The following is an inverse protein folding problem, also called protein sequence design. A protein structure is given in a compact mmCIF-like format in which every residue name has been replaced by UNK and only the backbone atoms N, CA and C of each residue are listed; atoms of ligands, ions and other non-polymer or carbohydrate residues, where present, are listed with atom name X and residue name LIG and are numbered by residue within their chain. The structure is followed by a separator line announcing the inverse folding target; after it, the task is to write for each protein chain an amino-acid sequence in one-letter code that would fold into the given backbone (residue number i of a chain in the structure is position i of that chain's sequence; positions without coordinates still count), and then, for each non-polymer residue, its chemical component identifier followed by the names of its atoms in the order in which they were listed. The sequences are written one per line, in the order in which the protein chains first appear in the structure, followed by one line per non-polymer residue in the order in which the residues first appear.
data_IF_501551209354
#
_entry.id   IF_501551209354
#
_cell.length_a   1.000
_cell.length_b   1.000
_cell.length_c   1.000
_cell.angle_alpha   90.00
_cell.angle_beta   90.00
_cell.angle_gamma   90.00
#
_symmetry.space_group_name_H-M   'P 1'
#
loop_
_entity.id
_entity.type
_entity.pdbx_description
1 polymer ?
#
# COMPACT_ATOMS: atom_id res chain seq x y z
N UNK A 1 38.48 -22.77 -29.20
CA UNK A 1 37.17 -21.96 -29.47
C UNK A 1 36.24 -22.08 -28.45
N UNK A 2 36.21 -20.53 -27.85
CA UNK A 2 35.29 -19.70 -26.90
C UNK A 2 33.85 -18.97 -27.32
N UNK A 3 33.22 -19.78 -26.52
CA UNK A 3 31.78 -19.28 -26.81
C UNK A 3 31.50 -18.17 -25.77
N UNK A 4 31.70 -16.59 -26.58
CA UNK A 4 32.19 -15.57 -25.73
C UNK A 4 30.45 -15.68 -25.67
N UNK A 5 29.86 -15.40 -23.98
CA UNK A 5 28.46 -15.17 -23.75
C UNK A 5 27.94 -13.66 -24.07
N UNK A 6 27.45 -13.76 -24.82
CA UNK A 6 26.86 -12.23 -25.06
C UNK A 6 25.36 -11.84 -23.60
N UNK A 7 26.06 -11.34 -22.97
CA UNK A 7 25.44 -10.54 -21.99
C UNK A 7 24.37 -9.71 -22.93
N UNK A 8 22.40 -10.21 -22.66
CA UNK A 8 22.17 -9.89 -23.57
C UNK A 8 21.29 -8.55 -22.22
N UNK A 9 21.83 -7.29 -22.40
CA UNK A 9 21.36 -6.09 -21.19
C UNK A 9 20.01 -5.92 -22.27
N UNK A 10 18.84 -6.55 -21.11
CA UNK A 10 17.46 -5.77 -21.22
C UNK A 10 17.23 -4.20 -21.21
N UNK A 11 17.17 -3.72 -22.69
CA UNK A 11 17.07 -2.15 -22.35
C UNK A 11 15.81 -1.60 -21.50
N UNK A 12 14.94 -2.44 -20.42
CA UNK A 12 13.84 -1.79 -20.21
C UNK A 12 14.13 -1.94 -18.14
N UNK A 13 14.61 -0.62 -17.92
CA UNK A 13 14.31 -0.06 -16.70
C UNK A 13 13.86 1.34 -17.27
N UNK A 14 12.61 1.22 -17.51
CA UNK A 14 11.58 2.19 -17.35
C UNK A 14 11.39 2.47 -16.34
N UNK A 15 12.10 3.86 -15.66
CA UNK A 15 12.10 4.19 -14.09
C UNK A 15 10.59 3.83 -13.66
N UNK A 16 9.87 3.06 -13.28
CA UNK A 16 8.78 2.62 -12.85
C UNK A 16 7.77 4.00 -11.81
N UNK A 17 9.11 4.64 -11.65
CA UNK A 17 8.67 5.97 -10.67
C UNK A 17 8.54 7.03 -10.87
N UNK A 18 9.64 6.99 -12.52
CA UNK A 18 9.50 8.43 -12.98
C UNK A 18 8.07 8.88 -13.35
N UNK A 19 7.00 8.48 -13.99
CA UNK A 19 5.66 8.71 -13.78
C UNK A 19 4.87 8.83 -12.45
N UNK A 20 4.93 8.34 -11.35
CA UNK A 20 4.83 9.04 -10.08
C UNK A 20 5.37 10.21 -9.73
N UNK A 21 6.43 10.14 -9.98
CA UNK A 21 7.56 11.96 -9.54
C UNK A 21 6.85 12.87 -10.40
N UNK A 22 6.27 12.80 -11.91
CA UNK A 22 5.85 13.68 -12.37
C UNK A 22 4.30 14.20 -12.31
N UNK A 23 3.35 12.97 -11.90
CA UNK A 23 1.93 13.38 -11.53
C UNK A 23 2.19 14.02 -9.79
N UNK A 24 3.29 13.53 -9.07
CA UNK A 24 3.14 14.50 -8.07
C UNK A 24 3.94 15.99 -8.11
N UNK A 25 4.53 16.17 -8.84
CA UNK A 25 5.35 17.21 -9.49
C UNK A 25 4.10 18.01 -9.87
N UNK A 26 3.29 17.58 -11.13
CA UNK A 26 2.28 18.19 -11.47
C UNK A 26 1.63 19.03 -10.81
N UNK A 27 1.00 18.69 -9.90
CA UNK A 27 0.43 19.09 -8.41
C UNK A 27 1.17 18.62 -7.05
N UNK A 28 1.41 20.08 -6.76
CA UNK A 28 1.91 20.02 -5.45
C UNK A 28 1.08 19.42 -4.17
N UNK A 29 0.15 19.20 -4.33
CA UNK A 29 -1.51 19.23 -3.67
C UNK A 29 -1.47 17.52 -3.19
N UNK A 30 -0.59 16.53 -4.63
CA UNK A 30 -0.74 15.56 -4.65
C UNK A 30 -0.30 15.03 -3.14
N UNK A 31 -0.83 13.79 -2.90
CA UNK A 31 -0.16 12.79 -1.97
C UNK A 31 -0.15 11.57 -2.30
N UNK A 32 0.39 10.89 -2.11
CA UNK A 32 1.12 9.47 -2.33
C UNK A 32 0.40 8.44 -1.73
N UNK A 33 0.81 7.16 -1.87
CA UNK A 33 0.79 6.29 -0.82
C UNK A 33 -1.54 5.40 -0.80
N UNK A 34 -1.47 5.21 0.30
CA UNK A 34 -2.99 4.55 0.41
C UNK A 34 -3.88 4.84 1.59
N UNK A 35 -5.27 4.93 1.96
CA UNK A 35 -5.92 4.91 2.67
C UNK A 35 -5.96 3.80 3.84
N UNK A 36 -5.69 4.01 5.08
CA UNK A 36 -5.37 2.95 5.99
C UNK A 36 -6.62 3.20 6.80
N UNK A 37 -7.29 2.18 7.33
CA UNK A 37 -8.31 1.65 7.99
C UNK A 37 -7.79 0.83 9.33
N UNK A 38 -8.01 1.82 10.37
CA UNK A 38 -7.38 1.27 11.55
C UNK A 38 -8.56 0.30 12.11
N UNK A 39 -8.60 -1.07 12.13
CA UNK A 39 -9.58 -1.58 12.51
C UNK A 39 -9.22 -2.63 13.99
N UNK A 40 -8.20 -1.68 14.61
CA UNK A 40 -7.85 -2.38 15.56
C UNK A 40 -7.98 -1.31 17.08
N UNK A 41 -8.62 -1.59 18.34
CA UNK A 41 -8.36 -0.32 19.51
C UNK A 41 -8.31 -0.96 20.32
N UNK A 42 -7.86 -2.53 20.47
CA UNK A 42 -6.80 -2.87 21.85
C UNK A 42 -5.54 -2.53 22.77
N UNK A 43 -4.87 -1.70 22.06
CA UNK A 43 -3.55 -0.69 22.45
C UNK A 43 -3.61 -0.15 21.27
N UNK A 44 -3.46 1.39 22.05
CA UNK A 44 -2.98 2.46 21.10
C UNK A 44 -1.01 2.46 20.94
N UNK A 45 -0.47 1.77 21.75
CA UNK A 45 0.70 2.06 21.99
C UNK A 45 0.95 1.08 20.93
N UNK A 46 0.57 -0.08 20.46
CA UNK A 46 0.77 -1.14 19.65
C UNK A 46 0.26 -0.68 18.26
N UNK A 47 -0.87 0.23 18.05
CA UNK A 47 -1.21 0.68 16.88
C UNK A 47 -0.06 2.46 16.49
N UNK A 48 0.45 2.60 17.46
CA UNK A 48 1.75 3.72 16.99
C UNK A 48 3.29 3.36 17.07
N UNK A 49 3.23 2.23 17.33
CA UNK A 49 4.48 1.04 17.01
C UNK A 49 4.46 0.43 15.45
N UNK A 50 2.92 -0.62 15.41
CA UNK A 50 3.14 -0.73 13.91
C UNK A 50 2.78 1.11 13.31
N UNK A 51 2.40 1.99 13.11
CA UNK A 51 2.49 2.94 12.27
C UNK A 51 3.96 3.59 12.32
N UNK A 52 4.72 3.63 13.12
CA UNK A 52 6.52 3.40 13.09
C UNK A 52 6.73 2.89 11.84
N UNK A 53 6.01 1.26 12.28
CA UNK A 53 7.03 0.19 11.59
C UNK A 53 6.93 0.34 9.95
N UNK A 54 5.48 0.51 9.78
CA UNK A 54 5.22 0.42 8.09
C UNK A 54 5.81 2.07 7.50
N UNK A 55 5.78 3.35 8.41
CA UNK A 55 6.24 4.55 7.89
C UNK A 55 7.83 3.83 7.84
N UNK A 56 8.76 3.79 8.65
CA UNK A 56 10.07 3.13 8.45
C UNK A 56 10.62 2.40 7.64
N UNK A 57 9.82 1.01 7.45
CA UNK A 57 9.87 0.26 6.30
C UNK A 57 9.62 0.74 4.58
N UNK A 58 8.83 1.34 4.62
CA UNK A 58 8.31 2.36 3.43
C UNK A 58 9.74 3.31 3.20
N UNK A 59 10.31 4.41 4.05
CA UNK A 59 11.30 5.10 4.28
C UNK A 59 12.41 4.49 3.80
N UNK A 60 12.59 3.34 4.63
CA UNK A 60 13.93 2.61 3.58
C UNK A 60 13.97 1.57 2.51
N UNK A 61 12.63 1.20 2.26
CA UNK A 61 12.53 0.43 0.89
C UNK A 61 12.96 1.82 -0.51
N UNK A 62 12.31 2.99 -0.02
CA UNK A 62 12.14 4.11 -1.29
C UNK A 62 13.75 4.45 -1.28
N UNK A 63 14.25 4.74 0.17
CA UNK A 63 16.15 4.92 0.31
C UNK A 63 16.84 3.46 -0.41
N UNK A 64 16.73 3.03 -0.17
CA UNK A 64 17.51 1.62 -0.66
C UNK A 64 17.08 1.77 -2.68
N UNK A 65 16.40 1.76 -3.25
CA UNK A 65 16.30 2.26 -4.58
C UNK A 65 17.00 3.58 -5.06
N UNK A 66 17.20 4.34 -3.87
CA UNK A 66 17.34 5.89 -4.64
C UNK A 66 16.19 6.56 -4.40
N UNK A 67 15.13 6.69 -4.61
CA UNK A 67 13.78 7.28 -4.44
C UNK A 67 13.20 7.91 -2.99
N UNK A 68 14.09 7.93 -1.99
CA UNK A 68 13.86 8.34 -0.99
C UNK A 68 13.15 10.02 -0.53
N UNK A 69 13.42 10.47 -1.77
CA UNK A 69 12.79 12.06 -1.90
C UNK A 69 11.53 11.40 -2.04
N UNK A 70 10.75 10.67 -2.75
CA UNK A 70 8.93 10.29 -2.80
C UNK A 70 8.42 9.83 -1.57
N UNK A 71 9.24 9.91 -0.17
CA UNK A 71 8.71 9.32 1.00
C UNK A 71 8.22 10.87 1.56
N UNK A 72 8.59 11.80 1.67
CA UNK A 72 7.85 13.64 1.81
C UNK A 72 6.28 13.79 1.31
N UNK A 73 6.13 12.57 0.11
CA UNK A 73 5.21 12.74 -0.30
C UNK A 73 3.98 11.51 0.08
N UNK A 74 4.07 10.61 0.70
CA UNK A 74 3.71 9.64 1.40
C UNK A 74 2.46 9.78 2.30
N UNK A 75 1.29 9.69 2.19
CA UNK A 75 0.47 10.27 3.50
C UNK A 75 -0.45 9.10 3.29
N UNK A 76 -1.01 8.46 4.80
CA UNK A 76 -1.73 7.13 4.86
C UNK A 76 -2.76 7.85 4.85
N UNK A 77 -3.37 8.44 4.74
CA UNK A 77 -4.77 9.06 5.36
C UNK A 77 -5.84 8.35 5.90
N UNK A 78 -5.04 8.20 7.32
CA UNK A 78 -5.65 7.13 8.54
C UNK A 78 -7.13 7.39 8.51
N UNK A 79 -8.10 6.54 8.72
CA UNK A 79 -9.20 6.66 9.07
C UNK A 79 -9.58 5.79 10.40
N UNK A 80 -9.78 6.44 11.26
CA UNK A 80 -10.24 6.17 12.98
C UNK A 80 -11.39 6.26 13.57
N UNK A 81 -12.24 5.26 13.34
CA UNK A 81 -13.36 5.69 14.36
C UNK A 81 -13.90 4.08 14.91
N UNK A 82 -13.38 4.06 16.36
CA UNK A 82 -13.63 2.89 16.99
C UNK A 82 -15.34 2.22 16.88
N UNK A 83 -16.26 2.93 16.92
CA UNK A 83 -17.39 2.71 16.72
C UNK A 83 -18.26 1.85 15.38
N UNK A 84 -17.09 2.47 14.01
CA UNK A 84 -17.66 1.76 12.92
C UNK A 84 -16.97 0.90 12.49
N UNK A 85 -15.36 1.14 13.08
CA UNK A 85 -14.45 0.18 12.23
C UNK A 85 -13.97 -0.72 13.55
N UNK A 86 -14.07 -0.46 14.98
CA UNK A 86 -13.71 -1.66 15.31
C UNK A 86 -14.50 -2.75 15.90
N UNK A 87 -16.12 -2.94 15.24
CA UNK A 87 -16.70 -4.15 15.91
C UNK A 87 -15.74 -5.02 15.60
N UNK A 88 -16.48 -6.54 16.26
CA UNK A 88 -16.10 -7.72 16.47
C UNK A 88 -14.71 -7.87 16.41
N UNK A 89 -14.20 -9.29 16.42
CA UNK A 89 -12.59 -9.73 16.78
C UNK A 89 -11.85 -9.36 15.76
N UNK A 90 -12.14 -9.02 14.33
CA UNK A 90 -11.18 -8.50 13.03
C UNK A 90 -11.37 -6.86 12.68
N UNK A 91 -12.25 -6.26 13.70
CA UNK A 91 -13.17 -5.03 13.23
C UNK A 91 -14.20 -5.05 12.07
N UNK A 92 -14.43 -3.84 11.62
CA UNK A 92 -15.66 -4.02 10.40
C UNK A 92 -14.94 -4.57 9.34
N UNK A 93 -16.33 -5.62 8.74
CA UNK A 93 -15.97 -6.32 7.36
C UNK A 93 -15.32 -5.73 6.31
N UNK A 94 -15.33 -6.22 4.90
CA UNK A 94 -15.56 -5.81 3.50
C UNK A 94 -16.15 -4.68 3.26
N UNK A 95 -17.05 -5.60 3.28
CA UNK A 95 -18.29 -4.72 2.36
C UNK A 95 -18.42 -3.20 3.25
N UNK A 96 -18.66 -2.83 4.72
CA UNK A 96 -18.84 -1.62 5.37
C UNK A 96 -17.53 -0.98 5.24
N UNK A 97 -16.33 -1.48 4.90
CA UNK A 97 -15.21 -0.67 4.35
C UNK A 97 -15.27 -0.03 3.19
N UNK A 98 -15.69 -0.75 2.09
CA UNK A 98 -15.55 -0.78 0.88
C UNK A 98 -17.12 0.74 0.35
N UNK A 99 -18.02 0.05 1.55
CA UNK A 99 -19.11 1.57 1.15
C UNK A 99 -18.77 3.12 2.11
N UNK A 100 -18.21 2.48 3.39
CA UNK A 100 -17.50 3.60 3.75
C UNK A 100 -16.52 4.45 2.93
N UNK A 101 -15.47 4.01 2.08
CA UNK A 101 -14.74 4.28 1.50
C UNK A 101 -15.46 5.23 0.21
N UNK A 102 -15.84 4.41 -0.34
CA UNK A 102 -17.06 5.05 -1.66
C UNK A 102 -17.43 6.16 -1.35
N UNK A 103 -18.68 5.91 -0.45
CA UNK A 103 -19.35 7.41 0.18
C UNK A 103 -18.92 8.61 0.97
N UNK A 104 -17.60 8.24 1.80
CA UNK A 104 -16.82 9.12 2.34
C UNK A 104 -15.29 9.91 2.90
N UNK A 105 -14.81 8.77 2.06
CA UNK A 105 -13.44 8.88 1.55
C UNK A 105 -13.57 9.26 0.33
N UNK A 106 -13.47 8.43 -0.57
CA UNK A 106 -13.05 8.93 -2.26
C UNK A 106 -13.78 9.98 -2.81
N UNK A 107 -14.42 10.58 -2.43
CA UNK A 107 -14.75 12.14 -2.90
C UNK A 107 -14.07 13.10 -2.12
N UNK A 108 -13.25 12.91 -1.15
CA UNK A 108 -12.05 13.66 -0.52
C UNK A 108 -11.04 13.81 -0.92
N UNK A 109 -10.83 12.44 -1.53
CA UNK A 109 -9.53 12.19 -2.47
C UNK A 109 -9.37 12.42 -3.77
N UNK A 110 -10.70 13.05 -4.97
CA UNK A 110 -11.23 13.31 -6.21
C UNK A 110 -11.89 14.85 -6.14
N UNK A 111 -11.01 15.54 -5.26
CA UNK A 111 -11.48 17.27 -5.55
C UNK A 111 -12.24 17.25 -6.83
N UNK A 112 -13.33 17.71 -6.80
CA UNK A 112 -13.90 18.29 -8.40
C UNK A 112 -13.05 19.14 -9.42
N UNK A 113 -11.67 19.05 -9.27
CA UNK A 113 -10.97 20.31 -10.21
C UNK A 113 -10.28 19.35 -11.24
N UNK A 114 -10.81 19.21 -12.72
CA UNK A 114 -10.40 18.98 -13.76
C UNK A 114 -8.59 18.37 -13.96
N UNK A 115 -8.64 17.77 -12.78
CA UNK A 115 -6.61 17.32 -13.06
C UNK A 115 -6.51 15.89 -12.45
N UNK A 116 -6.16 15.22 -13.60
CA UNK A 116 -6.49 13.59 -13.29
C UNK A 116 -5.80 12.74 -12.37
N UNK A 117 -6.02 12.90 -10.99
CA UNK A 117 -5.94 11.60 -10.03
C UNK A 117 -6.98 10.21 -9.59
N UNK A 118 -8.14 10.49 -11.04
CA UNK A 118 -9.09 9.23 -11.00
C UNK A 118 -8.48 7.84 -11.02
N UNK A 119 -7.66 8.06 -11.58
CA UNK A 119 -6.67 6.63 -11.72
C UNK A 119 -5.43 5.84 -11.01
N UNK A 120 -5.54 6.53 -10.12
CA UNK A 120 -4.50 6.33 -8.82
C UNK A 120 -4.58 4.91 -7.75
N UNK A 121 -3.47 4.17 -7.53
CA UNK A 121 -4.11 3.14 -6.70
C UNK A 121 -4.72 3.80 -5.71
N UNK A 122 -4.40 4.88 -5.22
CA UNK A 122 -4.90 5.18 -3.89
C UNK A 122 -6.56 5.77 -3.92
N UNK A 123 -7.24 5.95 -5.24
CA UNK A 123 -8.56 5.79 -5.67
C UNK A 123 -9.52 4.26 -5.54
N UNK A 124 -8.64 3.53 -6.73
CA UNK A 124 -8.64 2.18 -6.57
C UNK A 124 -8.78 1.02 -5.34
N UNK A 125 -7.81 1.17 -4.40
CA UNK A 125 -7.67 0.54 -2.76
C UNK A 125 -7.09 1.62 -1.76
N UNK A 126 -7.79 0.59 -1.03
CA UNK A 126 -7.26 0.76 0.61
C UNK A 126 -6.61 0.06 1.42
N UNK A 127 -6.30 0.06 2.83
CA UNK A 127 -5.66 -0.79 3.43
C UNK A 127 -6.45 -1.03 4.56
N UNK A 128 -6.51 -2.58 4.94
CA UNK A 128 -7.40 -2.82 6.11
C UNK A 128 -6.15 -2.85 7.43
N UNK A 129 -6.36 -2.89 8.62
CA UNK A 129 -5.41 -3.12 9.61
C UNK A 129 -6.21 -3.75 10.93
N UNK A 130 -6.35 -5.16 11.16
CA UNK A 130 -7.06 -5.43 12.11
C UNK A 130 -5.41 -5.84 13.62
N UNK A 131 -6.59 -6.36 14.44
CA UNK A 131 -4.98 -6.45 15.61
C UNK A 131 -4.54 -7.75 15.02
N UNK A 132 -4.89 -8.89 14.38
CA UNK A 132 -4.23 -9.74 13.99
C UNK A 132 -2.53 -9.34 13.04
N UNK A 133 -3.09 -8.43 11.93
CA UNK A 133 -2.11 -7.89 11.37
C UNK A 133 -0.93 -6.88 11.92
N UNK A 134 -1.54 -6.39 13.36
CA UNK A 134 -0.94 -5.49 14.10
C UNK A 134 0.30 -6.62 15.01
N UNK A 135 -0.29 -7.48 15.42
CA UNK A 135 0.78 -8.37 15.93
C UNK A 135 1.60 -9.13 15.30
N UNK A 136 1.39 -9.41 13.68
CA UNK A 136 2.24 -10.33 13.00
C UNK A 136 3.70 -9.13 12.36
N UNK A 137 2.91 -7.93 12.43
CA UNK A 137 3.85 -7.15 12.16
C UNK A 137 5.34 -6.56 13.18
N UNK A 138 4.62 -6.59 14.70
CA UNK A 138 5.34 -6.68 15.75
C UNK A 138 5.78 -7.32 16.36
N UNK A 139 5.21 -8.84 16.19
CA UNK A 139 6.17 -9.92 16.92
C UNK A 139 6.45 -10.64 16.67
N UNK A 140 6.09 -10.41 14.69
CA UNK A 140 6.42 -12.23 13.45
C UNK A 140 7.17 -11.46 12.49
N UNK A 141 7.16 -10.27 12.20
CA UNK A 141 8.30 -9.68 11.16
C UNK A 141 9.18 -9.46 11.69
N UNK A 142 10.64 -9.21 10.54
CA UNK A 142 11.77 -8.56 11.36
C UNK A 142 11.42 -7.11 11.38
N UNK A 143 12.64 -7.17 12.21
CA UNK A 143 12.76 -5.47 12.57
C UNK A 143 12.36 -4.39 11.59
N UNK A 144 11.80 -3.04 11.56
CA UNK A 144 11.39 -2.56 10.63
C UNK A 144 12.46 -1.94 9.86
N UNK A 145 13.86 -2.20 10.32
CA UNK A 145 14.84 -1.92 10.01
C UNK A 145 15.49 -2.86 8.84
N UNK A 146 15.12 -3.94 9.00
CA UNK A 146 15.35 -5.15 8.14
C UNK A 146 14.50 -5.48 6.81
N UNK A 147 14.75 -5.91 5.74
CA UNK A 147 13.55 -6.25 4.87
C UNK A 147 13.11 -7.75 5.15
N UNK A 148 11.85 -7.31 4.94
CA UNK A 148 11.12 -8.66 5.32
C UNK A 148 10.73 -9.75 3.96
N UNK A 149 11.73 -10.19 3.37
CA UNK A 149 11.68 -11.13 2.08
C UNK A 149 10.57 -12.30 2.23
N UNK A 150 10.33 -12.82 3.48
CA UNK A 150 9.41 -13.63 3.54
C UNK A 150 7.86 -13.61 3.67
N UNK A 151 7.73 -12.39 4.15
CA UNK A 151 6.19 -11.17 4.17
C UNK A 151 5.78 -12.19 5.52
N UNK A 152 6.33 -11.60 6.83
CA UNK A 152 6.02 -12.27 7.70
C UNK A 152 5.04 -11.05 8.57
N UNK A 153 5.01 -9.36 8.25
CA UNK A 153 4.03 -8.61 8.22
C UNK A 153 3.37 -8.51 7.46
N UNK A 154 2.39 -8.41 7.37
CA UNK A 154 1.45 -7.90 6.43
C UNK A 154 -0.23 -6.97 6.99
N UNK A 155 -0.29 -6.01 5.47
CA UNK A 155 -1.61 -5.55 5.61
C UNK A 155 -3.12 -6.22 4.52
N UNK A 156 -3.89 -6.27 4.95
CA UNK A 156 -5.17 -5.77 4.31
C UNK A 156 -4.82 -5.17 3.00
N UNK A 157 -5.52 -5.43 1.74
CA UNK A 157 -5.48 -4.46 0.83
C UNK A 157 -7.14 -5.09 0.25
N UNK A 158 -7.63 -3.62 0.07
CA UNK A 158 -9.30 -3.97 -0.27
C UNK A 158 -9.12 -3.15 -1.86
N UNK A 159 -9.55 -3.89 -2.28
CA UNK A 159 -10.02 -3.29 -3.70
C UNK A 159 -11.39 -2.06 -3.71
N UNK A 160 -11.68 -1.15 -3.73
CA UNK A 160 -13.12 -0.54 -4.40
C UNK A 160 -13.56 -1.65 -5.24
N UNK A 161 -13.40 -2.28 -6.03
CA UNK A 161 -14.41 -2.99 -6.72
C UNK A 161 -14.71 -4.26 -6.21
N UNK A 162 -15.83 -4.43 -5.26
CA UNK A 162 -16.45 -5.79 -4.83
C UNK A 162 -15.92 -7.14 -5.56
N UNK A 163 -16.04 -7.02 -7.06
CA UNK A 163 -15.30 -7.98 -8.03
C UNK A 163 -14.05 -8.67 -7.73
N UNK A 164 -13.52 -7.69 -7.74
CA UNK A 164 -11.73 -7.93 -7.79
C UNK A 164 -11.12 -8.61 -6.15
N UNK A 165 -12.22 -8.21 -4.93
CA UNK A 165 -11.75 -8.99 -4.04
C UNK A 165 -11.04 -7.65 -3.44
N UNK A 166 -10.38 -8.99 -2.39
CA UNK A 166 -9.13 -8.18 -1.61
C UNK A 166 -8.12 -9.17 -1.28
N UNK A 167 -7.01 -9.20 -0.85
CA UNK A 167 -5.81 -10.19 0.21
C UNK A 167 -4.99 -9.58 1.01
N UNK A 168 -4.21 -10.16 1.33
CA UNK A 168 -3.04 -9.99 2.31
C UNK A 168 -1.62 -9.55 1.71
N UNK A 169 -1.21 -8.16 1.79
CA UNK A 169 0.24 -7.86 0.78
C UNK A 169 1.23 -7.52 2.18
N UNK A 170 2.63 -8.20 1.90
CA UNK A 170 3.59 -7.89 2.73
C UNK A 170 3.93 -6.16 2.93
N UNK A 171 4.20 -5.90 3.99
CA UNK A 171 4.21 -4.08 4.57
C UNK A 171 5.65 -4.00 3.71
N UNK A 172 6.57 -4.70 3.30
CA UNK A 172 7.87 -4.67 2.72
C UNK A 172 7.74 -4.22 0.79
N UNK A 173 6.33 -4.59 0.83
CA UNK A 173 6.20 -4.51 -0.53
C UNK A 173 5.18 -3.30 -0.76
N UNK A 174 4.51 -2.89 -0.01
CA UNK A 174 3.18 -1.79 -0.48
C UNK A 174 3.61 -0.47 -1.15
N UNK A 175 4.87 0.06 -0.66
CA UNK A 175 5.19 0.92 -1.51
C UNK A 175 6.96 1.04 -1.72
N UNK A 176 7.32 0.76 -3.13
CA UNK A 176 6.73 1.38 -4.02
C UNK A 176 5.76 0.56 -4.85
N UNK A 177 6.32 -0.71 -4.83
CA UNK A 177 6.17 -1.68 -5.53
C UNK A 177 4.43 -2.47 -6.14
N UNK A 178 3.80 -2.11 -5.09
CA UNK A 178 2.44 -2.74 -4.85
C UNK A 178 1.56 -1.68 -5.34
N UNK A 179 2.13 -0.17 -4.71
CA UNK A 179 1.13 0.87 -5.81
C UNK A 179 1.68 0.97 -7.08
N UNK A 180 2.78 0.43 -7.59
CA UNK A 180 2.64 0.81 -9.21
C UNK A 180 2.08 -0.26 -9.92
N UNK A 181 1.94 -1.70 -9.27
CA UNK A 181 1.55 -2.41 -10.01
C UNK A 181 -0.09 -1.63 -10.13
N UNK A 182 -0.78 -1.60 -9.03
CA UNK A 182 -1.75 -0.93 -9.18
C UNK A 182 -2.17 0.26 -10.06
N UNK A 183 -1.08 0.92 -9.89
CA UNK A 183 -1.74 2.40 -10.91
C UNK A 183 -1.66 2.09 -12.28
N UNK A 184 -0.18 1.12 -12.91
CA UNK A 184 0.13 1.14 -14.11
C UNK A 184 -1.40 -0.04 -14.79
N UNK A 185 -0.74 -1.40 -14.03
CA UNK A 185 -0.88 -2.24 -14.92
C UNK A 185 -2.79 -3.52 -14.42
N UNK A 186 -2.81 -2.78 -13.12
CA UNK A 186 -4.14 -3.19 -11.87
C UNK A 186 -3.83 -4.07 -11.42
N UNK A 187 -5.33 -4.80 -10.91
CA UNK A 187 -5.41 -5.64 -9.47
C UNK A 187 -5.14 -6.92 -9.85
N UNK A 188 -5.25 -7.84 -11.35
CA UNK A 188 -4.88 -8.94 -11.82
C UNK A 188 -3.32 -9.11 -11.72
N UNK A 189 -2.37 -8.10 -11.72
CA UNK A 189 -1.03 -8.37 -11.84
C UNK A 189 -0.53 -8.23 -10.40
N UNK A 190 -1.38 -8.26 -9.21
CA UNK A 190 -1.19 -8.18 -7.93
C UNK A 190 -1.37 -9.20 -7.54
N UNK A 191 -2.47 -9.86 -7.53
CA UNK A 191 -3.28 -11.13 -7.64
C UNK A 191 -2.77 -12.43 -8.56
N UNK A 192 -2.07 -13.43 -7.91
CA UNK A 192 -1.88 -14.45 -8.60
C UNK A 192 -3.47 -15.15 -7.83
N UNK A 193 -4.05 -15.76 -8.85
CA UNK A 193 -5.24 -17.34 -8.52
C UNK A 193 -4.93 -18.07 -7.21
N UNK A 194 -3.87 -18.03 -6.89
CA UNK A 194 -3.67 -19.16 -5.47
C UNK A 194 -3.48 -17.97 -4.65
N UNK A 195 -3.89 -17.02 -4.07
CA UNK A 195 -4.28 -16.22 -3.11
C UNK A 195 -2.90 -15.39 -2.47
N UNK A 196 -2.03 -15.87 -3.18
CA UNK A 196 -0.47 -15.25 -2.74
C UNK A 196 0.17 -13.98 -4.07
N UNK A 197 0.23 -12.84 -3.11
CA UNK A 197 0.95 -11.84 -3.49
C UNK A 197 1.99 -12.36 -4.09
N UNK A 198 2.52 -11.93 -5.46
CA UNK A 198 3.91 -12.06 -6.05
C UNK A 198 4.99 -11.20 -5.70
N UNK A 199 6.09 -11.65 -4.99
CA UNK A 199 7.06 -11.30 -4.34
C UNK A 199 7.74 -10.50 -5.25
#
# INVERSE_FOLDING_TARGET
MSAEAATTTIPYVCDELADIREKLAADPAAKWGFTVYRCTYESDEEWAAFMTYLNTRTRLNLEGTGDGDLFDRVDWNVQENKELFGAGSTGAGPCELRRHFIEHVLPTLSPTSSVDFPDSARTHAFLQVNQMLVGLALYKAPPATEFDAYGRGFVGIMSVDEEEGDFDVGISYILPRTYVLLDGIGWDNVYDSDGAACP
#
